data_IF_496100642247
#
_entry.id   IF_496100642247
#
_cell.length_a   1.000
_cell.length_b   1.000
_cell.length_c   1.000
_cell.angle_alpha   90.00
_cell.angle_beta   90.00
_cell.angle_gamma   90.00
#
_symmetry.space_group_name_H-M   'P 1'
#
loop_
_entity.id
_entity.type
_entity.pdbx_description
1 polymer ?
#
# COMPACT_ATOMS: atom_id res chain seq x y z
N UNK A 1 4.80 -18.76 -9.30
CA UNK A 1 5.08 -17.70 -8.30
C UNK A 1 5.09 -16.49 -8.43
N UNK A 2 4.68 -15.17 -8.82
CA UNK A 2 5.16 -13.82 -9.43
C UNK A 2 4.85 -13.30 -7.43
N UNK A 3 5.92 -12.57 -7.72
CA UNK A 3 6.60 -11.94 -6.21
C UNK A 3 6.31 -10.46 -6.53
N UNK A 4 5.78 -9.67 -5.65
CA UNK A 4 5.20 -8.21 -5.03
C UNK A 4 6.91 -7.80 -5.12
N UNK A 5 7.60 -6.93 -5.88
CA UNK A 5 8.48 -5.83 -5.97
C UNK A 5 7.46 -4.82 -5.41
N UNK A 6 7.75 -4.74 -3.95
CA UNK A 6 7.28 -3.60 -3.23
C UNK A 6 7.98 -2.36 -3.49
N UNK A 7 7.23 -1.14 -3.75
CA UNK A 7 8.02 -0.23 -4.41
C UNK A 7 8.31 0.29 -2.73
N UNK A 8 9.54 0.55 -2.45
CA UNK A 8 10.23 1.20 -1.71
C UNK A 8 9.82 2.47 -0.89
N UNK A 9 8.79 2.45 0.15
CA UNK A 9 8.50 3.67 0.74
C UNK A 9 9.79 4.52 0.58
N UNK A 10 9.40 5.77 0.10
CA UNK A 10 10.19 6.97 -0.05
C UNK A 10 10.41 8.12 1.09
N UNK A 11 11.97 8.54 1.24
CA UNK A 11 12.08 9.26 2.38
C UNK A 11 12.78 10.46 1.93
N UNK A 12 12.63 11.44 1.84
CA UNK A 12 13.30 12.70 0.89
C UNK A 12 13.24 13.36 2.11
N UNK A 13 15.00 14.06 2.31
CA UNK A 13 15.50 15.39 2.71
C UNK A 13 15.79 16.35 1.74
N UNK A 14 14.97 17.62 1.73
CA UNK A 14 15.34 18.56 0.64
C UNK A 14 14.19 20.10 1.05
N UNK A 15 15.06 20.86 -0.02
CA UNK A 15 13.91 21.90 -0.23
C UNK A 15 13.86 21.89 -1.41
N UNK A 16 12.46 22.51 -2.16
CA UNK A 16 12.00 22.61 -3.39
C UNK A 16 12.31 21.56 -4.30
N UNK A 17 12.89 21.47 -5.49
CA UNK A 17 13.57 20.89 -6.19
C UNK A 17 14.83 19.72 -6.00
N UNK A 18 14.96 20.18 -4.83
CA UNK A 18 16.75 19.24 -4.62
C UNK A 18 16.00 18.60 -3.46
N UNK A 19 15.75 17.29 -3.37
CA UNK A 19 15.21 16.46 -2.37
C UNK A 19 16.67 15.20 -3.34
N UNK A 20 17.15 14.67 -1.41
CA UNK A 20 17.94 13.34 -1.31
C UNK A 20 17.45 12.37 -0.80
N UNK A 21 17.47 11.07 -0.79
CA UNK A 21 16.73 9.76 -0.32
C UNK A 21 17.58 10.09 0.88
N UNK A 22 16.90 9.80 2.12
CA UNK A 22 17.88 9.01 2.89
C UNK A 22 17.04 7.89 3.45
N UNK A 23 17.80 6.83 3.16
CA UNK A 23 17.59 5.35 3.91
C UNK A 23 16.94 5.48 5.29
N UNK A 24 15.58 4.59 5.23
CA UNK A 24 14.71 4.06 6.02
C UNK A 24 14.63 2.86 6.08
N UNK A 25 14.78 2.12 7.03
CA UNK A 25 14.19 0.58 7.73
C UNK A 25 12.47 1.15 8.33
N UNK A 26 11.54 -0.27 7.95
CA UNK A 26 10.17 0.44 8.87
C UNK A 26 10.08 -0.96 9.69
N UNK A 27 9.54 -1.05 10.45
CA UNK A 27 9.31 -1.89 11.36
C UNK A 27 7.72 -2.16 12.03
N UNK A 28 7.11 -3.18 11.47
CA UNK A 28 5.39 -3.27 11.55
C UNK A 28 5.66 -3.67 13.51
N UNK A 29 4.80 -2.47 14.20
CA UNK A 29 4.37 -3.38 15.41
C UNK A 29 2.80 -3.95 15.84
N UNK A 30 2.95 -4.76 16.52
CA UNK A 30 1.69 -5.76 16.31
C UNK A 30 0.68 -4.91 17.34
N UNK A 31 -0.42 -4.90 17.00
CA UNK A 31 -1.52 -4.12 17.66
C UNK A 31 -2.58 -4.16 16.90
N UNK A 32 -3.80 -4.16 17.73
CA UNK A 32 -5.29 -3.90 16.93
C UNK A 32 -5.35 -2.88 15.64
N UNK A 33 -4.35 -1.85 15.57
CA UNK A 33 -3.68 -1.36 14.49
C UNK A 33 -2.78 -0.97 13.53
N UNK A 34 -2.40 -1.48 12.50
CA UNK A 34 -1.26 -1.42 11.92
C UNK A 34 -0.29 0.01 12.16
N UNK A 35 0.09 -0.28 12.74
CA UNK A 35 1.20 1.01 13.24
C UNK A 35 2.50 0.58 12.74
N UNK A 36 3.16 1.54 11.79
CA UNK A 36 4.50 1.48 11.36
C UNK A 36 5.45 2.48 12.46
N UNK A 37 6.73 2.66 12.28
CA UNK A 37 7.59 3.04 13.31
C UNK A 37 8.89 2.92 12.19
N UNK A 38 9.44 3.98 11.70
CA UNK A 38 10.40 4.39 10.71
C UNK A 38 11.84 5.01 11.59
N UNK A 39 13.03 3.86 10.94
CA UNK A 39 13.91 4.21 11.53
C UNK A 39 14.75 5.25 10.22
N UNK A 40 15.31 6.24 10.62
CA UNK A 40 15.44 7.33 9.72
C UNK A 40 16.91 7.22 9.62
N UNK A 41 17.99 7.44 8.51
CA UNK A 41 19.22 7.68 8.70
C UNK A 41 19.35 9.05 8.99
N UNK A 42 20.67 9.56 9.15
CA UNK A 42 20.90 10.97 9.56
C UNK A 42 20.67 12.18 8.18
N UNK A 43 19.93 13.00 8.93
CA UNK A 43 19.38 14.10 7.60
C UNK A 43 19.45 15.57 8.60
N UNK A 44 19.42 16.43 8.07
CA UNK A 44 19.59 17.87 8.00
C UNK A 44 18.47 18.30 8.61
N UNK A 45 18.07 18.87 9.74
CA UNK A 45 16.91 19.56 10.40
C UNK A 45 16.57 20.47 9.63
N UNK A 46 17.43 21.39 9.25
CA UNK A 46 16.81 22.49 8.37
C UNK A 46 16.45 22.12 6.82
N UNK A 47 16.31 21.19 6.99
CA UNK A 47 15.44 20.44 5.39
C UNK A 47 13.88 19.61 5.84
N UNK A 48 12.71 20.18 5.38
CA UNK A 48 11.83 19.22 5.43
C UNK A 48 12.10 17.49 5.16
N UNK A 49 11.73 16.56 6.05
CA UNK A 49 11.73 15.25 5.69
C UNK A 49 10.43 14.83 5.47
N UNK A 50 10.15 14.27 4.07
CA UNK A 50 8.97 13.49 3.98
C UNK A 50 9.14 12.47 3.54
N UNK A 51 8.02 11.68 4.05
CA UNK A 51 7.72 10.14 3.96
C UNK A 51 6.79 9.59 3.59
N UNK A 52 6.74 8.90 2.51
CA UNK A 52 5.48 8.49 1.61
C UNK A 52 5.37 7.22 1.53
N UNK A 53 4.36 6.77 2.93
CA UNK A 53 4.58 4.95 2.19
C UNK A 53 3.20 4.52 1.82
N UNK A 54 3.77 3.40 1.08
CA UNK A 54 2.91 2.64 0.37
C UNK A 54 1.62 2.21 1.02
N UNK A 55 0.53 2.40 1.13
CA UNK A 55 -0.82 1.90 1.93
C UNK A 55 -1.27 0.69 1.42
N UNK A 56 -1.36 0.46 0.50
CA UNK A 56 -2.03 -0.84 -0.67
C UNK A 56 -0.94 -1.32 -1.61
N UNK A 57 -0.61 -2.32 -1.85
CA UNK A 57 0.06 -3.58 -3.47
C UNK A 57 -0.34 -4.67 -3.15
N UNK A 58 -1.09 -5.12 -3.72
CA UNK A 58 -1.41 -6.75 -4.07
C UNK A 58 -1.69 -6.94 -5.31
N UNK A 59 -1.61 -8.37 -6.13
CA UNK A 59 -2.25 -8.82 -7.32
C UNK A 59 -3.71 -9.56 -7.15
N UNK A 60 -4.47 -9.20 -7.85
CA UNK A 60 -5.83 -10.01 -8.14
C UNK A 60 -5.69 -10.34 -9.40
N UNK A 61 -5.84 -11.58 -9.56
CA UNK A 61 -6.22 -12.58 -11.00
C UNK A 61 -5.81 -13.96 -10.71
N UNK A 62 -6.05 -14.87 -12.32
CA UNK A 62 -6.18 -16.45 -11.38
C UNK A 62 -5.04 -17.07 -12.93
N UNK A 63 -5.41 -17.81 -13.60
CA UNK A 63 -4.33 -18.63 -14.44
C UNK A 63 -5.03 -18.03 -15.83
N UNK A 64 -6.12 -17.40 -16.07
CA UNK A 64 -6.20 -16.89 -17.22
C UNK A 64 -6.18 -15.06 -17.28
N UNK A 65 -6.71 -14.73 -18.27
CA UNK A 65 -6.78 -13.39 -18.96
C UNK A 65 -7.68 -12.92 -17.64
N UNK A 66 -7.22 -11.38 -17.00
CA UNK A 66 -8.31 -10.23 -16.40
C UNK A 66 -8.05 -8.94 -16.54
N UNK A 67 -8.47 -8.65 -16.20
CA UNK A 67 -8.46 -7.32 -16.64
C UNK A 67 -9.47 -6.38 -15.76
N UNK A 68 -8.19 -5.48 -14.93
CA UNK A 68 -8.90 -4.03 -14.40
C UNK A 68 -9.46 -3.14 -15.29
N UNK A 69 -10.67 -2.89 -15.08
CA UNK A 69 -11.25 -1.86 -15.71
C UNK A 69 -11.33 -0.09 -15.07
N UNK A 70 -11.77 -0.31 -13.46
CA UNK A 70 -12.14 0.68 -13.42
C UNK A 70 -11.36 0.72 -11.37
N UNK A 71 -10.96 1.79 -11.12
CA UNK A 71 -10.88 2.21 -9.61
C UNK A 71 -11.64 2.99 -8.81
N UNK A 72 -12.32 2.88 -7.53
CA UNK A 72 -12.77 4.05 -6.95
C UNK A 72 -12.77 3.51 -5.54
N UNK A 73 -12.22 4.70 -4.41
CA UNK A 73 -12.02 4.62 -3.12
C UNK A 73 -13.94 5.44 -2.29
N UNK A 74 -13.87 4.63 -1.30
CA UNK A 74 -15.11 4.77 -0.61
C UNK A 74 -14.39 5.98 0.80
N UNK A 75 -15.38 6.78 1.51
CA UNK A 75 -14.93 7.45 2.49
C UNK A 75 -14.11 6.84 3.50
N UNK A 76 -13.96 5.47 3.92
CA UNK A 76 -12.80 4.73 4.53
C UNK A 76 -12.05 3.98 3.97
N UNK A 77 -11.41 5.00 2.59
CA UNK A 77 -10.49 4.19 1.79
C UNK A 77 -10.34 2.92 1.83
N UNK A 78 -11.46 2.27 1.65
CA UNK A 78 -11.16 1.32 1.14
C UNK A 78 -11.45 1.29 -1.15
N UNK A 79 -10.25 0.67 -1.34
CA UNK A 79 -10.40 0.19 -2.63
C UNK A 79 -11.24 -0.30 -3.36
N UNK A 80 -12.09 0.01 -4.17
CA UNK A 80 -13.17 -0.66 -5.21
C UNK A 80 -12.29 -1.16 -6.72
N UNK A 81 -12.52 -2.49 -7.41
CA UNK A 81 -11.92 -2.43 -8.22
C UNK A 81 -12.39 -3.21 -8.58
N UNK A 82 -13.21 -3.12 -10.38
CA UNK A 82 -14.00 -3.67 -11.29
C UNK A 82 -13.49 -4.05 -12.52
N UNK A 83 -14.14 -4.87 -12.92
CA UNK A 83 -12.94 -5.77 -14.04
C UNK A 83 -14.19 -7.15 -14.35
N UNK A 84 -12.95 -7.62 -15.80
CA UNK A 84 -14.16 -8.92 -16.02
C UNK A 84 -12.33 -9.90 -15.61
N UNK A 85 -13.06 -11.12 -15.47
CA UNK A 85 -12.05 -12.48 -15.19
C UNK A 85 -12.41 -13.39 -16.27
N UNK A 86 -11.78 -14.15 -17.14
CA UNK A 86 -11.49 -15.36 -17.48
C UNK A 86 -11.24 -16.70 -16.73
N UNK A 87 -11.20 -16.15 -15.83
CA UNK A 87 -10.02 -17.25 -14.76
C UNK A 87 -11.08 -18.08 -13.99
N UNK A 88 -11.20 -19.14 -13.98
CA UNK A 88 -11.97 -20.22 -13.34
C UNK A 88 -11.77 -20.18 -11.79
N UNK A 89 -10.28 -20.05 -11.69
CA UNK A 89 -9.53 -19.66 -10.09
C UNK A 89 -8.70 -18.48 -9.59
N UNK A 90 -9.79 -17.52 -9.89
CA UNK A 90 -9.75 -15.75 -9.66
C UNK A 90 -10.12 -16.02 -8.13
N UNK A 91 -9.50 -15.28 -7.69
CA UNK A 91 -9.60 -15.08 -6.16
C UNK A 91 -11.39 -14.24 -5.79
N UNK A 92 -11.37 -15.63 -4.59
CA UNK A 92 -12.62 -15.15 -3.92
C UNK A 92 -12.35 -15.36 -2.69
N UNK A 93 -13.78 -14.56 -1.96
CA UNK A 93 -13.47 -14.39 -0.56
C UNK A 93 -14.50 -15.32 0.17
N UNK A 94 -14.77 -15.74 1.07
CA UNK A 94 -16.01 -16.05 1.60
C UNK A 94 -17.40 -15.24 1.61
N UNK A 95 -17.90 -15.57 0.97
CA UNK A 95 -19.03 -14.95 0.71
C UNK A 95 -19.49 -14.15 -0.07
N UNK A 96 -18.68 -14.16 -1.36
CA UNK A 96 -18.92 -13.86 -2.21
C UNK A 96 -20.43 -13.95 -3.00
N UNK A 97 -20.49 -12.57 -3.28
CA UNK A 97 -21.91 -12.53 -4.29
C UNK A 97 -22.30 -14.38 -5.87
N UNK A 98 -21.19 -14.66 -6.23
CA UNK A 98 -21.00 -15.50 -6.98
C UNK A 98 -19.40 -15.88 -6.74
N UNK A 99 -19.64 -17.50 -6.99
CA UNK A 99 -18.26 -18.38 -6.20
C UNK A 99 -17.86 -19.40 -7.70
N UNK A 100 -18.78 -18.89 -8.84
CA UNK A 100 -18.40 -19.63 -9.49
C UNK A 100 -17.80 -18.86 -10.74
N UNK A 101 -17.13 -19.51 -11.81
CA UNK A 101 -17.00 -18.71 -13.23
C UNK A 101 -18.07 -19.63 -14.34
N UNK A 102 -18.95 -18.68 -14.33
CA UNK A 102 -20.34 -19.37 -15.10
C UNK A 102 -20.76 -18.35 -16.41
N UNK A 103 -20.02 -17.41 -16.60
CA UNK A 103 -20.32 -16.56 -17.85
C UNK A 103 -19.06 -17.36 -19.09
N UNK A 104 -20.19 -17.22 -20.09
CA UNK A 104 -19.49 -18.61 -21.39
C UNK A 104 -17.50 -17.63 -21.40
N UNK A 105 -17.15 -16.71 -21.72
CA UNK A 105 -16.11 -16.10 -21.72
C UNK A 105 -15.05 -15.87 -20.74
N UNK A 106 -15.60 -15.15 -19.87
CA UNK A 106 -15.52 -13.88 -19.01
C UNK A 106 -16.77 -13.54 -17.86
N UNK A 107 -16.17 -13.65 -16.65
CA UNK A 107 -17.26 -13.18 -15.29
C UNK A 107 -16.82 -11.40 -15.17
N UNK A 108 -18.26 -10.69 -14.70
CA UNK A 108 -17.59 -9.97 -14.11
C UNK A 108 -16.94 -9.95 -12.65
N UNK A 109 -16.17 -9.00 -12.26
CA UNK A 109 -15.64 -9.10 -10.83
C UNK A 109 -16.27 -7.76 -10.44
N UNK A 110 -16.13 -7.45 -8.76
CA UNK A 110 -15.97 -6.24 -8.53
C UNK A 110 -15.11 -6.53 -7.10
N UNK A 111 -13.65 -6.40 -6.87
CA UNK A 111 -12.94 -6.56 -6.07
C UNK A 111 -12.76 -5.32 -4.72
N UNK A 112 -13.12 -5.69 -3.42
CA UNK A 112 -12.50 -4.90 -2.58
C UNK A 112 -11.23 -5.23 -1.83
N UNK A 113 -10.44 -3.81 -1.78
CA UNK A 113 -9.33 -3.83 -0.70
C UNK A 113 -9.14 -2.84 0.23
N UNK A 114 -9.52 -3.87 1.74
CA UNK A 114 -9.86 -3.07 2.83
C UNK A 114 -8.12 -3.03 3.65
N UNK A 115 -8.08 -1.70 4.09
CA UNK A 115 -7.04 -1.26 5.39
C UNK A 115 -8.19 -1.82 6.64
N UNK A 116 -7.73 -3.08 7.17
CA UNK A 116 -8.37 -2.91 8.05
C UNK A 116 -8.12 -1.88 9.54
N UNK A 117 -7.40 -0.76 9.34
CA UNK A 117 -7.24 0.19 10.08
C UNK A 117 -6.41 1.73 9.53
N UNK A 118 -6.69 2.51 9.31
CA UNK A 118 -6.05 3.74 9.30
C UNK A 118 -4.72 3.47 9.51
N UNK A 119 -3.43 3.50 8.78
CA UNK A 119 -1.93 3.65 9.47
C UNK A 119 -2.01 4.58 9.68
N UNK A 120 -1.51 4.53 11.42
CA UNK A 120 -1.18 5.49 12.01
C UNK A 120 0.74 5.56 11.92
N UNK A 121 1.20 6.55 11.72
CA UNK A 121 2.31 6.99 11.37
C UNK A 121 2.80 7.61 12.48
N UNK A 122 3.71 6.80 13.47
CA UNK A 122 4.29 7.07 14.78
C UNK A 122 6.20 7.30 14.20
N UNK A 123 6.32 8.38 13.50
CA UNK A 123 7.87 8.81 13.73
C UNK A 123 8.16 9.14 14.73
N UNK A 124 9.67 8.78 15.49
CA UNK A 124 10.61 8.31 16.09
C UNK A 124 11.55 9.33 15.44
N UNK A 125 11.87 10.50 15.78
CA UNK A 125 12.52 11.64 15.07
C UNK A 125 13.67 10.90 16.14
N UNK A 126 14.76 10.55 15.76
CA UNK A 126 16.33 10.06 16.66
C UNK A 126 17.90 10.94 15.72
N UNK A 127 17.07 11.83 14.92
CA UNK A 127 18.18 12.86 14.86
C UNK A 127 18.24 14.05 16.21
N UNK A 128 18.76 12.98 16.60
CA UNK A 128 19.43 13.92 18.12
C UNK A 128 20.64 14.55 17.79
N UNK A 129 20.62 16.07 17.26
CA UNK A 129 21.81 16.65 17.15
C UNK A 129 21.82 18.21 17.10
N UNK A 130 21.46 18.75 18.20
CA UNK A 130 21.85 19.83 18.72
C UNK A 130 20.21 20.71 18.91
N UNK A 131 19.68 20.85 19.94
CA UNK A 131 19.66 22.01 20.96
C UNK A 131 20.57 22.29 21.99
N UNK A 132 21.52 22.50 22.24
CA UNK A 132 22.76 23.45 22.27
C UNK A 132 22.03 24.63 22.18
N UNK A 133 21.39 25.38 23.15
CA UNK A 133 21.66 27.00 23.57
C UNK A 133 21.30 26.58 25.20
#
# INVERSE_FOLDING_TARGET
MRRCILQKTLCLSGYRRRKKEIPIKYNLLSGKNITYTFDVADYSPDYQLIIDPVVYSTFVGGSNRDGGLSIALDSSNNAYITGWTGSSDFPLTPGAYDTSHNGENEDAFVFKLSLHTNPTYIGKDTNRRSRRQ
#
